data_IF_617568990794
#
_entry.id   IF_617568990794
#
_cell.length_a   1.000
_cell.length_b   1.000
_cell.length_c   1.000
_cell.angle_alpha   90.00
_cell.angle_beta   90.00
_cell.angle_gamma   90.00
#
_symmetry.space_group_name_H-M   'P 1'
#
loop_
_entity.id
_entity.type
_entity.pdbx_description
1 polymer ?
#
# COMPACT_ATOMS: atom_id res chain seq x y z
N UNK A 1 15.66 52.34 61.87
CA UNK A 1 16.48 52.47 62.56
C UNK A 1 17.13 52.62 64.20
N UNK A 2 17.17 51.48 64.87
CA UNK A 2 18.02 51.48 65.67
C UNK A 2 19.12 52.17 66.48
N UNK A 3 19.02 53.11 66.84
CA UNK A 3 19.90 53.92 67.63
C UNK A 3 21.05 53.93 68.41
N UNK A 4 21.29 52.57 68.30
CA UNK A 4 22.14 51.81 69.68
C UNK A 4 22.84 50.65 68.53
N UNK A 5 22.53 50.90 67.03
CA UNK A 5 23.25 49.76 65.96
C UNK A 5 24.83 50.03 65.59
N UNK A 6 25.82 49.42 66.16
CA UNK A 6 27.11 49.33 65.65
C UNK A 6 27.45 48.86 64.14
N UNK A 7 28.65 49.27 63.90
CA UNK A 7 28.46 48.74 62.13
C UNK A 7 28.96 47.39 62.66
N UNK A 8 28.32 46.53 61.45
CA UNK A 8 28.49 45.24 61.67
C UNK A 8 27.22 44.42 62.48
N UNK A 9 26.23 45.39 63.45
CA UNK A 9 25.53 44.70 63.73
C UNK A 9 24.37 44.04 62.91
N UNK A 10 23.84 42.85 62.91
CA UNK A 10 22.69 42.66 62.45
C UNK A 10 21.53 42.58 63.11
N UNK A 11 20.51 44.03 62.39
CA UNK A 11 19.35 44.47 62.77
C UNK A 11 18.37 43.41 62.14
N UNK A 12 17.21 42.99 62.67
CA UNK A 12 16.16 42.16 62.09
C UNK A 12 14.84 43.49 61.17
N UNK A 13 15.44 43.48 59.97
CA UNK A 13 14.44 43.87 59.28
C UNK A 13 12.85 43.64 58.64
N UNK A 14 12.18 43.90 59.11
CA UNK A 14 10.86 43.25 58.46
C UNK A 14 10.49 43.86 57.22
N UNK A 15 10.78 42.71 56.25
CA UNK A 15 11.24 42.78 54.79
C UNK A 15 9.69 42.69 54.62
N UNK A 16 8.51 42.56 54.95
CA UNK A 16 7.33 42.49 54.95
C UNK A 16 6.28 43.46 54.26
N UNK A 17 6.09 43.49 53.23
CA UNK A 17 5.76 44.72 52.48
C UNK A 17 4.70 44.96 53.42
N UNK A 18 4.01 46.80 53.38
CA UNK A 18 2.74 47.21 53.93
C UNK A 18 1.71 46.98 53.20
N UNK A 19 1.39 46.09 52.71
CA UNK A 19 0.19 45.82 51.73
C UNK A 19 -0.10 44.38 51.18
N UNK A 20 0.56 42.97 52.23
CA UNK A 20 0.20 41.63 52.36
C UNK A 20 -1.03 41.60 52.80
N UNK A 21 -2.26 42.19 52.08
CA UNK A 21 -3.54 42.05 52.77
C UNK A 21 -4.09 40.43 52.33
N UNK A 22 -5.15 40.00 52.16
CA UNK A 22 -5.57 38.81 52.29
C UNK A 22 -5.75 38.39 50.50
N UNK A 23 -5.49 39.22 50.02
CA UNK A 23 -6.06 39.13 48.05
C UNK A 23 -4.41 38.94 48.25
N UNK A 24 -3.32 39.39 48.16
CA UNK A 24 -1.76 39.09 48.15
C UNK A 24 -2.12 37.51 48.78
N UNK A 25 -2.45 37.25 49.52
CA UNK A 25 -2.11 35.62 50.14
C UNK A 25 -2.87 34.66 49.03
N UNK A 26 -4.02 35.12 48.70
CA UNK A 26 -5.10 34.17 48.00
C UNK A 26 -4.23 34.53 46.37
N UNK A 27 -3.62 35.83 45.98
CA UNK A 27 -3.19 35.40 44.65
C UNK A 27 -2.12 34.73 44.80
N UNK A 28 -0.79 34.96 45.81
CA UNK A 28 0.36 34.25 45.89
C UNK A 28 -0.03 32.44 46.15
N UNK A 29 -1.32 32.07 46.64
CA UNK A 29 -1.80 30.66 46.67
C UNK A 29 -1.92 30.71 45.26
N UNK A 30 -2.68 31.20 44.83
CA UNK A 30 -3.26 30.59 43.65
C UNK A 30 -2.43 30.63 42.16
N UNK A 31 -1.28 31.32 42.23
CA UNK A 31 0.05 31.34 41.59
C UNK A 31 0.88 29.99 42.00
N UNK A 32 1.24 30.34 43.17
CA UNK A 32 1.55 28.95 43.46
C UNK A 32 1.10 27.12 43.18
N UNK A 33 -0.15 26.75 43.39
CA UNK A 33 -0.90 26.17 42.59
C UNK A 33 -0.94 26.43 40.93
N UNK A 34 -1.00 27.06 40.52
CA UNK A 34 -1.06 27.13 39.23
C UNK A 34 0.32 26.89 38.50
N UNK A 35 1.74 26.86 39.18
CA UNK A 35 2.83 26.56 38.61
C UNK A 35 3.15 25.13 39.30
N UNK A 36 2.56 24.57 40.02
CA UNK A 36 2.94 23.35 40.96
C UNK A 36 1.84 22.77 39.33
N UNK A 37 0.84 22.84 39.22
CA UNK A 37 -0.20 21.88 38.09
C UNK A 37 0.45 22.55 36.47
N UNK A 38 1.47 23.44 36.41
CA UNK A 38 2.16 23.29 35.25
C UNK A 38 3.77 22.37 34.83
N UNK A 39 3.91 22.21 36.34
CA UNK A 39 4.72 21.28 36.43
C UNK A 39 4.27 19.31 36.49
N UNK A 40 3.73 19.77 36.97
CA UNK A 40 2.94 18.07 37.28
C UNK A 40 2.62 18.09 35.60
N UNK A 41 1.78 18.94 35.06
CA UNK A 41 1.75 19.02 33.18
C UNK A 41 3.17 18.24 32.38
N UNK A 42 3.96 19.40 32.88
CA UNK A 42 5.27 19.01 32.20
C UNK A 42 6.39 17.95 32.46
N UNK A 43 5.99 17.59 33.16
CA UNK A 43 6.46 15.76 33.76
C UNK A 43 5.54 14.84 33.13
N UNK A 44 4.42 15.13 33.25
CA UNK A 44 3.47 14.24 32.44
C UNK A 44 3.60 13.97 31.17
N UNK A 45 3.63 15.53 30.68
CA UNK A 45 4.12 15.26 28.85
C UNK A 45 5.49 14.48 28.56
N UNK A 46 6.46 14.69 29.76
CA UNK A 46 7.73 14.21 29.16
C UNK A 46 7.76 12.59 29.66
N UNK A 47 6.70 11.84 30.19
CA UNK A 47 6.68 10.66 30.59
C UNK A 47 5.67 10.15 29.31
N UNK A 48 4.92 10.95 28.78
CA UNK A 48 4.01 10.07 27.60
C UNK A 48 4.43 10.60 25.82
N UNK A 49 5.50 11.94 25.85
CA UNK A 49 6.16 12.44 24.24
C UNK A 49 6.58 11.20 23.83
N UNK A 50 7.62 10.09 24.55
CA UNK A 50 8.17 8.92 24.08
C UNK A 50 7.10 7.85 23.52
N UNK A 51 5.91 7.72 23.99
CA UNK A 51 4.93 6.77 23.94
C UNK A 51 3.96 6.92 22.82
N UNK A 52 4.43 8.03 22.20
CA UNK A 52 3.65 8.68 20.39
C UNK A 52 3.75 6.76 19.85
N UNK A 53 2.98 6.64 19.06
CA UNK A 53 3.35 5.33 18.30
C UNK A 53 3.02 3.88 19.24
N UNK A 54 2.52 3.86 20.43
CA UNK A 54 2.67 2.85 20.94
C UNK A 54 1.00 2.58 21.59
N UNK A 55 0.91 0.98 21.90
CA UNK A 55 -0.48 0.83 22.02
C UNK A 55 -0.46 0.96 23.56
N UNK A 56 -1.65 1.60 24.10
CA UNK A 56 -2.36 1.82 25.47
C UNK A 56 -3.47 1.27 25.85
N UNK A 57 -3.38 0.88 27.15
CA UNK A 57 -4.98 0.68 27.86
C UNK A 57 -5.69 1.62 28.10
N UNK A 58 -7.02 1.70 27.51
CA UNK A 58 -8.19 2.83 28.63
C UNK A 58 -8.96 2.52 28.43
N UNK A 59 -10.13 2.93 29.50
CA UNK A 59 -11.38 3.21 29.94
C UNK A 59 -12.39 4.77 29.38
N UNK A 60 -13.37 4.11 28.59
CA UNK A 60 -13.95 5.16 28.31
C UNK A 60 -14.64 5.93 29.69
N UNK A 61 -14.50 7.12 29.37
CA UNK A 61 -14.86 8.01 30.66
C UNK A 61 -15.77 8.47 30.46
N UNK A 62 -16.17 9.31 29.09
CA UNK A 62 -17.12 10.55 28.89
C UNK A 62 -17.56 10.74 27.45
N UNK A 63 -18.14 11.05 26.95
CA UNK A 63 -18.43 11.36 25.60
C UNK A 63 -18.64 13.28 25.91
N UNK A 64 -18.05 14.20 25.08
CA UNK A 64 -18.46 16.00 25.13
C UNK A 64 -18.11 15.80 23.54
N UNK A 65 -19.00 16.61 23.32
CA UNK A 65 -19.00 17.49 21.63
C UNK A 65 -18.34 16.71 20.19
N UNK A 66 -18.61 15.24 20.44
CA UNK A 66 -18.63 14.19 19.34
C UNK A 66 -17.16 13.84 19.76
N UNK A 67 -16.24 13.85 20.60
CA UNK A 67 -15.08 13.24 21.26
C UNK A 67 -14.84 12.18 22.22
N UNK A 68 -14.50 11.52 22.63
CA UNK A 68 -14.15 10.36 23.71
C UNK A 68 -13.15 10.34 24.53
N UNK A 69 -13.29 10.61 25.73
CA UNK A 69 -12.36 10.94 26.57
C UNK A 69 -12.17 9.32 27.32
N UNK A 70 -10.97 9.31 27.55
CA UNK A 70 -10.43 7.71 28.28
C UNK A 70 -9.53 8.19 29.42
N UNK A 71 -9.70 7.50 30.09
CA UNK A 71 -8.70 7.39 31.18
C UNK A 71 -8.00 6.60 31.04
N UNK A 72 -6.58 6.67 31.43
CA UNK A 72 -5.11 5.91 31.06
C UNK A 72 -4.64 5.98 32.67
N UNK A 73 -5.64 6.19 33.46
CA UNK A 73 -4.86 5.91 35.00
C UNK A 73 -4.32 7.36 35.57
N UNK A 74 -3.35 8.00 35.03
CA UNK A 74 -2.28 9.12 35.13
C UNK A 74 -3.74 10.66 34.18
N UNK A 75 -4.07 10.12 33.35
CA UNK A 75 -4.88 11.46 32.86
C UNK A 75 -5.67 11.41 32.20
N UNK A 76 -5.93 11.98 31.18
CA UNK A 76 -7.28 11.54 29.84
C UNK A 76 -6.40 11.51 28.44
N UNK A 77 -6.95 10.45 27.97
CA UNK A 77 -6.51 10.67 26.58
C UNK A 77 -7.79 11.22 25.69
N UNK A 78 -7.56 11.66 24.43
CA UNK A 78 -8.76 11.89 23.38
C UNK A 78 -8.94 11.66 22.14
N UNK A 79 -9.87 10.41 22.12
CA UNK A 79 -10.26 10.36 20.89
C UNK A 79 -11.01 10.82 20.19
N UNK A 80 -10.94 11.97 19.12
CA UNK A 80 -11.63 12.53 18.11
C UNK A 80 -12.85 11.84 17.59
N UNK A 81 -13.72 12.02 16.51
CA UNK A 81 -14.92 11.71 15.70
C UNK A 81 -14.17 10.87 14.34
N UNK A 82 -12.52 11.45 14.16
CA UNK A 82 -12.18 10.89 13.40
C UNK A 82 -11.26 9.99 13.23
N UNK A 83 -10.95 9.73 14.54
CA UNK A 83 -10.17 8.53 15.26
C UNK A 83 -10.75 7.21 15.31
N UNK A 84 -12.44 7.55 15.11
CA UNK A 84 -13.20 6.12 15.45
C UNK A 84 -13.37 5.57 14.54
N UNK A 85 -13.90 4.47 14.79
CA UNK A 85 -13.81 3.17 14.10
C UNK A 85 -15.46 3.30 13.82
N UNK A 86 -16.44 2.95 12.60
CA UNK A 86 -17.74 3.70 12.09
C UNK A 86 -18.62 2.73 12.63
N UNK A 87 -18.03 1.05 12.79
CA UNK A 87 -18.60 0.22 12.86
C UNK A 87 -18.32 -0.46 14.73
N UNK A 88 -17.70 0.30 15.69
CA UNK A 88 -17.69 -0.09 16.71
C UNK A 88 -18.55 0.69 17.83
N UNK A 89 -19.12 -0.32 18.18
CA UNK A 89 -20.21 0.89 19.72
C UNK A 89 -18.69 1.04 20.72
N UNK A 90 -19.06 2.29 21.44
CA UNK A 90 -18.34 2.94 22.76
C UNK A 90 -19.13 3.01 23.53
N UNK A 91 -18.73 2.86 24.83
CA UNK A 91 -20.15 2.79 26.17
C UNK A 91 -19.03 2.96 26.78
N UNK A 92 -19.67 4.28 27.99
CA UNK A 92 -18.79 4.76 29.35
C UNK A 92 -18.37 3.72 30.17
N UNK A 93 -17.34 3.46 30.80
CA UNK A 93 -16.99 1.77 30.92
C UNK A 93 -16.21 1.13 30.53
N UNK A 94 -16.38 0.96 29.36
CA UNK A 94 -15.53 -0.10 28.12
C UNK A 94 -14.09 0.19 28.34
N UNK A 95 -13.61 -1.06 28.63
CA UNK A 95 -12.32 -0.79 28.66
C UNK A 95 -11.59 -1.73 27.19
N UNK A 96 -10.55 -0.94 26.36
CA UNK A 96 -10.13 -1.14 25.27
C UNK A 96 -8.49 -0.58 24.75
N UNK A 97 -8.34 -1.58 23.85
CA UNK A 97 -6.57 -0.75 23.68
C UNK A 97 -6.96 0.48 22.48
N UNK A 98 -5.89 1.22 22.77
CA UNK A 98 -5.77 2.51 22.20
C UNK A 98 -4.50 2.98 20.99
N UNK A 99 -4.53 3.29 19.89
CA UNK A 99 -2.88 3.58 19.75
C UNK A 99 -2.96 5.12 20.00
N UNK A 100 -1.58 5.36 20.40
CA UNK A 100 -1.00 6.79 20.82
C UNK A 100 -0.64 7.83 19.60
N UNK A 101 -1.48 8.25 18.61
CA UNK A 101 -1.14 9.23 17.67
C UNK A 101 -0.19 10.18 17.61
N UNK A 102 -0.26 10.67 18.48
CA UNK A 102 0.45 11.96 19.24
C UNK A 102 0.50 12.39 20.56
N UNK A 103 0.97 13.02 21.16
CA UNK A 103 0.90 14.05 22.31
C UNK A 103 1.41 15.45 21.92
N UNK A 104 0.01 16.29 22.47
CA UNK A 104 0.16 17.70 22.39
C UNK A 104 0.49 18.30 23.26
N UNK A 105 0.85 19.55 23.40
CA UNK A 105 0.97 20.15 24.49
C UNK A 105 -0.15 21.48 24.11
N UNK A 106 -1.55 21.35 24.65
CA UNK A 106 -2.28 22.48 24.85
C UNK A 106 -2.52 23.29 26.20
N UNK A 107 -3.03 24.16 26.26
CA UNK A 107 -2.63 25.25 27.15
C UNK A 107 -3.29 24.80 28.75
N UNK A 108 -4.10 24.07 28.42
CA UNK A 108 -4.93 23.08 29.47
C UNK A 108 -4.15 21.84 30.07
N UNK A 109 -3.06 21.18 29.60
CA UNK A 109 -2.07 20.56 29.34
C UNK A 109 -1.84 19.35 28.52
N UNK A 110 -0.79 18.50 28.80
CA UNK A 110 -0.95 17.49 27.58
C UNK A 110 -1.95 16.82 27.58
N UNK A 111 -2.53 16.91 26.27
CA UNK A 111 -3.30 15.78 25.72
C UNK A 111 -3.14 15.17 24.75
N UNK A 112 -3.05 13.89 24.92
CA UNK A 112 -2.71 12.54 24.35
C UNK A 112 -3.80 12.04 22.89
N UNK A 113 -4.12 11.94 22.15
CA UNK A 113 -4.65 11.96 21.23
C UNK A 113 -4.43 10.68 20.97
N UNK A 114 -6.26 9.95 20.85
CA UNK A 114 -5.81 8.46 20.84
C UNK A 114 -6.78 8.17 19.38
N UNK A 115 -6.07 6.78 18.68
CA UNK A 115 -7.08 6.44 17.44
C UNK A 115 -7.26 4.58 17.41
N UNK A 116 -8.64 4.73 17.14
CA UNK A 116 -9.13 3.20 16.56
C UNK A 116 -8.53 2.73 15.61
N UNK A 117 -8.93 3.94 14.58
CA UNK A 117 -8.99 4.01 12.71
C UNK A 117 -7.73 3.65 12.35
N UNK A 118 -6.29 3.88 13.15
CA UNK A 118 -5.67 3.98 12.43
C UNK A 118 -4.54 2.39 11.88
N UNK A 119 -4.03 2.68 11.15
CA UNK A 119 -3.17 1.20 11.01
C UNK A 119 -2.25 0.58 11.59
N UNK A 120 -1.47 1.74 12.01
CA UNK A 120 -0.70 1.17 13.28
C UNK A 120 -1.27 0.71 14.24
N UNK A 121 -2.66 0.73 14.54
CA UNK A 121 -2.77 0.08 15.82
C UNK A 121 -2.95 -1.56 15.43
N UNK A 122 -3.58 -1.89 14.15
CA UNK A 122 -3.14 -3.08 13.65
C UNK A 122 -1.55 -3.45 13.96
N UNK A 123 -0.76 -2.99 13.20
CA UNK A 123 0.60 -3.14 13.76
C UNK A 123 1.28 -3.92 14.90
N UNK A 124 0.94 -2.81 15.95
CA UNK A 124 1.24 -2.75 17.75
C UNK A 124 0.40 -4.12 18.20
N UNK A 125 -0.80 -4.67 17.53
CA UNK A 125 -1.32 -5.51 18.16
C UNK A 125 -0.71 -6.82 17.80
N UNK A 126 -0.58 -6.88 16.39
CA UNK A 126 0.29 -7.90 15.92
C UNK A 126 1.56 -7.88 16.76
N UNK A 127 2.28 -6.90 16.93
CA UNK A 127 3.70 -7.23 17.50
C UNK A 127 3.31 -7.30 19.13
N UNK A 128 2.44 -7.37 19.80
CA UNK A 128 2.16 -8.01 21.02
C UNK A 128 1.73 -9.51 20.83
N UNK A 129 0.91 -9.26 19.93
CA UNK A 129 0.57 -11.35 19.64
C UNK A 129 1.44 -12.12 19.00
N UNK A 130 2.42 -11.91 18.49
CA UNK A 130 2.97 -12.78 17.53
C UNK A 130 4.50 -12.43 18.03
N UNK A 131 5.20 -13.16 18.61
CA UNK A 131 6.67 -13.10 19.24
C UNK A 131 7.94 -13.06 17.90
N UNK A 132 7.51 -13.44 16.79
CA UNK A 132 8.24 -13.72 15.73
C UNK A 132 8.37 -12.34 15.05
N UNK A 133 7.13 -11.27 15.40
CA UNK A 133 7.08 -9.74 14.75
C UNK A 133 8.21 -9.19 15.86
N UNK A 134 7.93 -9.44 17.36
CA UNK A 134 8.62 -9.39 18.35
C UNK A 134 10.19 -9.11 18.35
N UNK A 135 10.82 -10.45 17.87
CA UNK A 135 12.22 -10.57 17.47
C UNK A 135 12.22 -10.51 16.60
N UNK A 136 11.97 -9.84 15.69
CA UNK A 136 12.01 -9.45 14.20
C UNK A 136 12.38 -10.35 13.37
N UNK A 137 12.25 -11.50 13.09
CA UNK A 137 12.15 -12.72 12.35
C UNK A 137 11.59 -12.61 11.56
N UNK A 138 10.19 -12.34 11.39
CA UNK A 138 8.92 -11.73 10.56
C UNK A 138 8.91 -10.49 10.41
N UNK A 139 8.48 -9.93 9.72
CA UNK A 139 8.42 -8.28 9.24
C UNK A 139 7.03 -8.07 9.28
N UNK A 140 6.31 -6.81 9.59
CA UNK A 140 5.09 -6.59 8.80
C UNK A 140 5.71 -5.63 7.62
N UNK A 141 5.69 -5.92 6.03
CA UNK A 141 6.10 -5.07 4.66
C UNK A 141 5.07 -3.97 5.15
N UNK A 142 3.75 -4.17 4.81
CA UNK A 142 2.80 -2.99 4.56
C UNK A 142 1.14 -3.85 4.92
N UNK A 143 0.81 -2.37 5.53
CA UNK A 143 -0.84 -2.20 6.17
C UNK A 143 -1.37 -1.60 5.31
N UNK A 144 -2.82 -2.56 4.54
CA UNK A 144 -3.61 -1.64 4.16
C UNK A 144 -5.03 -1.60 4.61
N UNK A 145 -5.82 -0.71 5.53
CA UNK A 145 -7.08 -0.67 6.33
C UNK A 145 -7.95 -0.11 5.65
N UNK A 146 -9.08 -0.15 5.68
CA UNK A 146 -10.69 0.37 6.11
C UNK A 146 -11.14 -0.37 7.54
N UNK A 147 -10.67 0.62 8.52
CA UNK A 147 -11.56 0.58 9.82
C UNK A 147 -13.04 0.13 9.92
N UNK A 148 -12.93 -0.89 10.43
CA UNK A 148 -14.19 -1.68 11.00
C UNK A 148 -14.83 -2.42 10.29
N UNK A 149 -13.98 -2.81 8.63
CA UNK A 149 -14.52 -3.83 8.02
C UNK A 149 -13.55 -4.70 7.51
N UNK A 150 -12.39 -4.26 6.49
CA UNK A 150 -10.81 -5.05 6.47
C UNK A 150 -9.92 -4.80 6.49
N UNK A 151 -9.03 -5.41 6.79
CA UNK A 151 -7.39 -5.21 6.86
C UNK A 151 -6.55 -5.96 5.94
N UNK A 152 -5.71 -5.59 5.23
CA UNK A 152 -4.88 -6.21 4.91
C UNK A 152 -3.71 -6.12 5.31
N UNK A 153 -2.97 -7.47 5.44
CA UNK A 153 -1.69 -7.37 6.29
C UNK A 153 -0.19 -7.81 5.12
N UNK A 154 0.51 -7.71 4.74
CA UNK A 154 1.65 -8.38 3.78
C UNK A 154 2.68 -8.39 4.92
N UNK A 155 3.05 -9.73 5.28
CA UNK A 155 4.36 -10.17 5.76
C UNK A 155 5.16 -10.50 5.11
N UNK A 156 6.77 -10.73 5.47
CA UNK A 156 8.19 -11.06 5.12
C UNK A 156 8.49 -11.90 6.11
N UNK A 157 9.34 -12.72 5.97
CA UNK A 157 10.19 -13.65 6.95
C UNK A 157 11.50 -13.30 6.34
N UNK A 158 12.50 -13.00 7.24
CA UNK A 158 13.99 -12.95 7.13
C UNK A 158 14.52 -14.18 7.59
N UNK A 159 13.92 -15.34 7.76
CA UNK A 159 14.28 -17.06 8.48
C UNK A 159 13.99 -17.71 7.23
N UNK A 160 14.07 -17.97 6.46
CA UNK A 160 13.53 -19.01 5.16
C UNK A 160 12.82 -20.45 5.40
N UNK A 161 12.93 -20.71 7.10
CA UNK A 161 12.50 -21.70 7.67
C UNK A 161 10.84 -21.15 9.05
N UNK A 162 10.82 -20.21 8.42
CA UNK A 162 9.73 -19.69 9.46
C UNK A 162 8.75 -19.15 8.26
N UNK A 163 7.48 -19.57 7.90
CA UNK A 163 6.32 -19.13 7.58
C UNK A 163 6.05 -17.99 8.42
N UNK A 164 5.67 -16.98 7.58
CA UNK A 164 5.41 -15.77 8.25
C UNK A 164 3.68 -15.34 7.94
N UNK A 165 3.34 -16.02 7.13
CA UNK A 165 1.55 -16.35 7.49
C UNK A 165 1.11 -17.00 8.52
N UNK A 166 2.08 -18.65 8.39
CA UNK A 166 1.90 -19.02 9.61
C UNK A 166 1.77 -18.49 10.99
N UNK A 167 3.15 -18.13 11.35
CA UNK A 167 3.41 -17.51 12.46
C UNK A 167 2.35 -16.65 12.72
N UNK A 168 1.50 -15.80 12.21
CA UNK A 168 0.93 -14.39 12.19
C UNK A 168 -0.51 -15.10 12.44
N UNK A 169 -0.89 -16.22 11.97
CA UNK A 169 -1.80 -16.68 12.15
C UNK A 169 -2.21 -17.68 13.34
N UNK A 170 -0.98 -18.51 13.70
CA UNK A 170 -0.85 -18.63 14.77
C UNK A 170 -1.85 -20.58 15.13
N UNK A 171 -1.36 -21.56 16.03
CA UNK A 171 -2.01 -22.42 15.99
C UNK A 171 -3.61 -22.34 15.86
N UNK A 172 -4.21 -23.42 14.77
CA UNK A 172 -5.62 -23.06 14.80
C UNK A 172 -6.37 -22.01 14.62
N UNK A 173 -5.52 -20.79 14.39
CA UNK A 173 -6.39 -19.56 14.44
C UNK A 173 -6.26 -18.73 15.25
N UNK A 174 -5.26 -18.79 16.49
CA UNK A 174 -5.51 -18.67 17.85
C UNK A 174 -4.67 -17.32 17.72
N UNK A 175 -4.07 -16.52 17.27
CA UNK A 175 -3.44 -15.54 17.00
C UNK A 175 -4.30 -14.31 16.62
N UNK A 176 -4.55 -14.43 15.51
CA UNK A 176 -5.73 -13.83 14.33
C UNK A 176 -6.70 -13.47 14.80
N UNK A 177 -7.29 -14.15 15.64
CA UNK A 177 -8.65 -14.16 16.49
C UNK A 177 -8.78 -13.70 17.43
N UNK A 178 -7.90 -13.41 18.17
CA UNK A 178 -7.27 -12.44 19.32
C UNK A 178 -7.61 -10.95 18.70
N UNK A 179 -7.06 -10.66 18.03
CA UNK A 179 -6.32 -9.70 16.87
C UNK A 179 -8.04 -9.11 16.29
N UNK A 180 -8.29 -10.28 15.61
CA UNK A 180 -9.96 -9.73 15.21
C UNK A 180 -11.34 -9.51 16.38
N UNK A 181 -10.67 -9.58 17.24
CA UNK A 181 -11.79 -9.70 18.70
C UNK A 181 -11.21 -8.56 19.26
N UNK A 182 -10.00 -7.94 19.19
CA UNK A 182 -9.40 -6.97 19.29
C UNK A 182 -10.04 -5.88 18.46
N UNK A 183 -9.84 -6.04 17.32
CA UNK A 183 -10.64 -5.09 16.52
C UNK A 183 -12.36 -5.21 15.94
N UNK A 184 -13.25 -5.28 17.03
CA UNK A 184 -14.73 -5.64 16.73
C UNK A 184 -15.24 -6.81 15.87
N UNK A 185 -13.94 -7.57 15.67
CA UNK A 185 -14.75 -8.67 13.98
C UNK A 185 -14.33 -7.98 12.72
N UNK A 186 -13.32 -7.16 12.96
CA UNK A 186 -12.89 -6.65 11.65
C UNK A 186 -12.11 -7.54 10.99
N UNK A 187 -12.55 -7.80 9.76
CA UNK A 187 -11.83 -8.83 8.75
C UNK A 187 -9.91 -8.44 9.13
N UNK A 188 -9.32 -9.67 9.11
CA UNK A 188 -8.16 -9.52 8.63
C UNK A 188 -7.36 -10.63 8.05
N UNK A 189 -7.10 -10.14 6.30
CA UNK A 189 -6.57 -11.34 5.84
C UNK A 189 -4.85 -10.96 6.10
N UNK A 190 -3.81 -11.77 6.25
CA UNK A 190 -2.39 -12.12 6.01
C UNK A 190 -2.05 -12.71 4.69
N UNK A 191 -1.12 -11.98 4.31
CA UNK A 191 -0.47 -12.60 2.79
C UNK A 191 1.25 -12.21 2.72
N UNK A 192 1.92 -13.25 2.23
CA UNK A 192 3.26 -13.39 2.17
C UNK A 192 3.43 -11.76 1.44
N UNK A 193 4.18 -11.41 1.36
CA UNK A 193 4.86 -10.09 0.50
C UNK A 193 5.86 -10.79 -0.30
N UNK A 194 5.90 -10.31 -1.63
CA UNK A 194 6.45 -10.71 -2.64
C UNK A 194 6.86 -9.83 -3.71
N UNK A 195 7.77 -9.81 -4.38
CA UNK A 195 8.50 -8.61 -5.13
C UNK A 195 7.47 -8.92 -6.44
N UNK A 196 7.05 -10.05 -7.05
CA UNK A 196 6.47 -10.47 -8.21
C UNK A 196 4.99 -10.07 -7.27
N UNK A 197 4.49 -8.84 -8.39
CA UNK A 197 3.31 -8.13 -8.51
C UNK A 197 2.24 -9.50 -9.09
N UNK A 198 2.52 -10.34 -10.13
CA UNK A 198 1.47 -11.60 -9.88
C UNK A 198 1.23 -12.45 -9.08
N UNK A 199 2.41 -13.01 -8.50
CA UNK A 199 2.19 -13.54 -7.61
C UNK A 199 1.38 -13.05 -6.45
N UNK A 200 1.57 -11.52 -5.97
CA UNK A 200 1.55 -11.23 -4.78
C UNK A 200 -0.53 -10.48 -5.07
N UNK A 201 -0.59 -10.29 -6.19
CA UNK A 201 -2.19 -10.07 -6.67
C UNK A 201 -2.97 -11.70 -6.59
N UNK A 202 -2.96 -12.49 -6.95
CA UNK A 202 -3.01 -13.85 -6.99
C UNK A 202 -3.76 -14.23 -5.96
N UNK A 203 -2.06 -13.95 -4.78
CA UNK A 203 -2.70 -14.37 -3.25
C UNK A 203 -3.35 -13.20 -2.90
N UNK A 204 -3.39 -11.85 -3.01
CA UNK A 204 -4.53 -11.18 -2.21
C UNK A 204 -5.72 -11.24 -2.60
N UNK A 205 -6.05 -11.71 -3.97
CA UNK A 205 -7.53 -12.11 -4.53
C UNK A 205 -8.33 -13.41 -4.25
N UNK A 206 -7.38 -14.21 -3.38
CA UNK A 206 -7.61 -15.71 -2.85
C UNK A 206 -9.12 -15.22 -2.42
N UNK A 207 -9.92 -16.22 -2.39
CA UNK A 207 -10.14 -17.59 -2.87
C UNK A 207 -10.79 -17.42 -4.59
N UNK A 208 -10.63 -16.02 -5.08
CA UNK A 208 -10.55 -16.39 -6.51
C UNK A 208 -9.10 -16.73 -7.17
N UNK A 209 -9.79 -17.68 -7.80
CA UNK A 209 -8.58 -17.81 -8.72
C UNK A 209 -8.46 -17.14 -10.37
N UNK A 210 -7.65 -15.91 -10.56
CA UNK A 210 -7.68 -15.40 -11.60
C UNK A 210 -7.31 -15.73 -13.06
N UNK A 211 -7.59 -15.73 -14.27
CA UNK A 211 -7.41 -16.84 -15.08
C UNK A 211 -6.26 -16.09 -15.88
N UNK A 212 -6.10 -14.63 -15.81
CA UNK A 212 -4.95 -14.70 -16.46
C UNK A 212 -4.65 -12.88 -15.27
N UNK A 213 -2.89 -12.35 -15.63
CA UNK A 213 -2.95 -11.37 -14.62
C UNK A 213 -1.93 -10.54 -15.44
N UNK A 214 -2.19 -9.75 -15.98
CA UNK A 214 -1.35 -8.57 -16.85
C UNK A 214 -0.66 -7.01 -16.54
N UNK A 215 0.17 -7.24 -16.51
CA UNK A 215 1.10 -6.18 -15.94
C UNK A 215 1.81 -4.78 -16.92
N UNK A 216 1.79 -3.66 -16.27
CA UNK A 216 1.75 -2.67 -16.66
C UNK A 216 2.71 -2.01 -16.26
N UNK A 217 4.25 -1.76 -16.25
CA UNK A 217 5.09 -1.75 -15.29
C UNK A 217 5.80 -0.11 -15.42
N UNK A 218 5.15 0.59 -17.13
CA UNK A 218 5.13 1.87 -17.07
C UNK A 218 4.07 2.75 -16.33
N UNK A 219 2.88 2.27 -16.48
CA UNK A 219 1.73 2.86 -15.64
C UNK A 219 1.38 2.30 -14.63
N UNK A 220 2.32 1.01 -14.43
CA UNK A 220 1.99 0.58 -12.56
C UNK A 220 0.52 0.05 -12.22
N UNK A 221 -0.21 -0.45 -13.61
CA UNK A 221 -1.47 -1.10 -13.43
C UNK A 221 -1.18 -2.61 -13.53
N UNK A 222 -2.04 -3.11 -13.03
CA UNK A 222 -2.62 -4.76 -13.01
C UNK A 222 -3.89 -4.81 -13.27
N UNK A 223 -4.10 -5.49 -14.60
CA UNK A 223 -5.76 -6.24 -15.73
C UNK A 223 -5.50 -7.34 -14.59
N UNK A 224 -6.64 -7.81 -13.80
CA UNK A 224 -6.96 -9.59 -13.62
C UNK A 224 -8.20 -9.84 -14.28
N UNK A 225 -7.92 -10.65 -14.94
CA UNK A 225 -8.77 -11.45 -15.79
C UNK A 225 -9.84 -12.17 -14.58
N UNK A 226 -10.71 -12.59 -14.20
CA UNK A 226 -11.68 -13.46 -13.70
C UNK A 226 -12.60 -14.33 -14.79
N UNK A 227 -12.96 -15.52 -14.32
CA UNK A 227 -13.99 -16.42 -15.36
C UNK A 227 -15.01 -15.64 -15.05
N UNK A 228 -16.07 -15.70 -14.19
CA UNK A 228 -17.33 -14.99 -14.27
C UNK A 228 -17.66 -13.71 -13.23
N UNK A 229 -19.01 -13.01 -13.36
CA UNK A 229 -19.06 -12.45 -12.22
C UNK A 229 -19.25 -12.61 -11.15
N UNK A 230 -19.31 -13.83 -10.25
CA UNK A 230 -19.17 -14.64 -9.36
C UNK A 230 -17.78 -14.03 -8.58
N UNK A 231 -17.16 -14.24 -9.62
CA UNK A 231 -15.43 -14.46 -9.10
C UNK A 231 -15.49 -12.53 -9.31
N UNK A 232 -16.00 -11.93 -9.94
CA UNK A 232 -15.85 -10.71 -10.08
C UNK A 232 -15.90 -10.17 -8.68
N UNK A 233 -17.60 -10.32 -8.52
CA UNK A 233 -17.52 -9.67 -7.33
C UNK A 233 -17.16 -10.02 -6.08
N UNK A 234 -16.10 -11.16 -6.43
CA UNK A 234 -15.17 -11.45 -5.09
C UNK A 234 -14.13 -11.12 -4.69
N UNK A 235 -13.64 -10.79 -6.37
CA UNK A 235 -12.40 -10.37 -6.19
C UNK A 235 -12.35 -8.76 -6.05
N UNK A 236 -13.35 -8.30 -6.22
CA UNK A 236 -13.79 -6.53 -5.86
C UNK A 236 -14.06 -6.23 -4.53
N UNK A 237 -14.97 -7.55 -4.08
CA UNK A 237 -15.59 -7.23 -2.49
C UNK A 237 -16.80 -6.41 -2.57
N UNK A 238 -17.54 -6.37 -1.04
CA UNK A 238 -18.10 -5.52 -1.20
C UNK A 238 -17.73 -4.01 -1.02
N UNK A 239 -18.32 -2.88 -2.16
CA UNK A 239 -18.07 -1.26 -2.53
C UNK A 239 -16.56 -1.19 -2.87
N UNK A 240 -16.01 -2.29 -3.59
CA UNK A 240 -14.63 -2.39 -4.27
C UNK A 240 -13.63 -2.39 -3.38
N UNK A 241 -13.85 -2.81 -1.75
CA UNK A 241 -12.68 -2.78 -0.97
C UNK A 241 -11.66 -3.97 -1.24
N UNK A 242 -11.42 -5.18 -1.52
CA UNK A 242 -10.80 -6.09 -1.95
C UNK A 242 -9.85 -5.48 -2.64
N UNK A 243 -10.08 -5.66 -4.00
CA UNK A 243 -9.52 -4.59 -5.30
C UNK A 243 -8.74 -3.26 -4.56
N UNK A 244 -9.10 -2.72 -3.45
CA UNK A 244 -8.32 -0.97 -3.42
C UNK A 244 -8.09 -1.53 -2.20
N UNK A 245 -8.15 -2.00 -1.07
CA UNK A 245 -7.00 -2.59 -0.02
C UNK A 245 -5.67 -3.31 -0.71
N UNK A 246 -6.01 -4.21 -1.67
CA UNK A 246 -5.13 -4.84 -2.82
C UNK A 246 -3.66 -3.62 -3.34
N UNK A 247 -4.88 -2.99 -3.79
CA UNK A 247 -4.19 -1.79 -4.83
C UNK A 247 -3.18 -0.84 -3.42
N UNK A 248 -3.89 -0.48 -2.83
CA UNK A 248 -2.90 0.52 -1.98
C UNK A 248 -1.66 -0.41 -1.22
N UNK A 249 -2.15 -1.43 -0.92
CA UNK A 249 -0.85 -2.85 -0.29
C UNK A 249 0.24 -2.47 -1.19
N UNK A 250 0.31 -2.67 -2.13
CA UNK A 250 1.16 -2.69 -3.77
C UNK A 250 1.38 -1.57 -3.80
N UNK A 251 0.82 -0.20 -3.83
CA UNK A 251 1.11 1.12 -4.56
C UNK A 251 0.44 0.70 -6.25
N UNK A 252 -0.03 -0.04 -6.11
CA UNK A 252 -0.40 -0.05 -8.15
C UNK A 252 -1.81 -0.07 -8.07
N UNK A 253 -2.21 0.29 -9.29
CA UNK A 253 -3.85 0.35 -10.03
C UNK A 253 -4.23 -1.10 -10.15
N UNK A 254 -5.11 -1.93 -9.48
CA UNK A 254 -5.69 -3.29 -9.88
C UNK A 254 -6.43 -3.06 -10.22
N UNK A 255 -6.94 -3.26 -11.58
CA UNK A 255 -8.57 -3.78 -12.08
C UNK A 255 -8.70 -4.26 -12.70
N UNK A 256 -10.02 -5.32 -11.81
CA UNK A 256 -10.85 -6.84 -11.88
C UNK A 256 -11.91 -6.65 -13.33
N UNK A 257 -11.44 -7.17 -14.21
CA UNK A 257 -12.69 -7.53 -15.14
C UNK A 257 -13.02 -9.27 -15.64
N UNK A 258 -14.47 -9.02 -15.86
CA UNK A 258 -14.82 -10.83 -16.49
C UNK A 258 -14.06 -11.10 -17.90
N UNK A 259 -13.71 -12.31 -18.04
CA UNK A 259 -13.62 -12.84 -19.00
C UNK A 259 -13.87 -12.68 -20.10
N UNK A 260 -14.35 -11.86 -21.45
CA UNK A 260 -14.47 -11.53 -22.47
C UNK A 260 -14.16 -11.94 -23.58
N UNK A 261 -15.14 -13.31 -24.10
CA UNK A 261 -14.31 -14.32 -25.30
C UNK A 261 -13.99 -13.34 -26.73
N UNK A 262 -15.30 -12.64 -26.45
CA UNK A 262 -15.06 -11.68 -28.14
C UNK A 262 -13.42 -10.82 -28.18
N UNK A 263 -13.17 -10.05 -26.89
CA UNK A 263 -12.26 -9.45 -26.73
C UNK A 263 -11.19 -10.00 -27.07
N UNK A 264 -11.16 -11.68 -26.57
CA UNK A 264 -10.10 -12.92 -26.26
C UNK A 264 -9.68 -12.99 -27.80
N UNK A 265 -11.00 -12.72 -28.53
CA UNK A 265 -10.96 -14.03 -29.99
C UNK A 265 -9.29 -12.46 -31.18
N UNK A 266 -10.76 -11.21 -30.49
CA UNK A 266 -9.86 -10.27 -30.96
C UNK A 266 -8.54 -9.86 -30.94
N UNK A 267 -7.99 -10.08 -29.83
CA UNK A 267 -6.52 -9.99 -29.48
C UNK A 267 -5.58 -11.33 -29.98
N UNK A 268 -6.36 -12.19 -29.86
CA UNK A 268 -5.63 -13.40 -30.73
C UNK A 268 -5.32 -13.05 -31.67
N UNK A 269 -6.17 -12.51 -32.54
CA UNK A 269 -6.57 -12.49 -34.16
C UNK A 269 -5.70 -11.60 -34.42
N UNK A 270 -5.50 -10.60 -33.39
CA UNK A 270 -4.39 -8.91 -33.72
C UNK A 270 -3.04 -9.74 -33.46
N UNK A 271 -3.04 -10.47 -32.40
CA UNK A 271 -1.56 -10.77 -32.19
C UNK A 271 -0.84 -11.72 -33.35
N UNK A 272 -1.78 -12.55 -33.75
CA UNK A 272 -1.49 -13.41 -35.25
C UNK A 272 -0.99 -13.03 -35.95
N UNK A 273 -2.16 -11.69 -36.50
CA UNK A 273 -1.39 -10.86 -37.63
C UNK A 273 0.04 -9.44 -37.07
N UNK A 274 0.45 -9.41 -36.52
CA UNK A 274 1.54 -9.04 -35.81
C UNK A 274 2.58 -9.79 -35.78
N UNK A 275 2.45 -11.16 -35.32
CA UNK A 275 3.45 -11.79 -35.93
C UNK A 275 3.65 -12.35 -37.16
N UNK A 276 2.76 -12.27 -37.95
CA UNK A 276 2.62 -12.85 -39.31
C UNK A 276 3.48 -11.51 -40.06
N UNK A 277 2.99 -9.91 -39.98
CA UNK A 277 3.79 -9.05 -40.36
C UNK A 277 5.36 -9.10 -39.41
N UNK A 278 5.38 -9.09 -38.65
CA UNK A 278 7.02 -9.59 -38.17
C UNK A 278 7.84 -10.34 -38.94
N UNK A 279 7.01 -11.44 -39.47
CA UNK A 279 7.56 -12.81 -40.11
C UNK A 279 8.03 -12.10 -41.48
N UNK A 280 7.03 -11.14 -42.03
CA UNK A 280 7.02 -10.52 -43.63
C UNK A 280 8.12 -9.27 -43.09
N UNK A 281 7.86 -8.87 -42.60
CA UNK A 281 9.04 -7.81 -42.55
C UNK A 281 10.46 -8.87 -42.35
N UNK A 282 10.56 -9.13 -41.57
CA UNK A 282 11.85 -10.18 -41.05
C UNK A 282 12.40 -10.51 -42.05
N UNK A 283 11.50 -11.19 -43.48
CA UNK A 283 12.12 -12.02 -44.87
C UNK A 283 11.86 -10.62 -45.71
N UNK A 284 11.44 -9.90 -45.80
CA UNK A 284 11.80 -8.71 -46.69
C UNK A 284 13.10 -8.20 -46.35
N UNK A 285 13.88 -7.93 -45.66
CA UNK A 285 14.88 -7.82 -44.83
C UNK A 285 15.63 -8.38 -44.74
N UNK A 286 15.85 -10.10 -45.25
CA UNK A 286 16.53 -10.59 -45.35
C UNK A 286 16.61 -10.98 -47.03
N UNK A 287 16.03 -10.98 -48.02
CA UNK A 287 15.47 -11.04 -49.31
C UNK A 287 16.43 -9.41 -49.74
N UNK A 288 16.16 -8.02 -49.18
CA UNK A 288 16.33 -6.95 -49.37
C UNK A 288 18.19 -6.74 -49.71
N UNK A 289 18.47 -7.50 -47.92
CA UNK A 289 20.05 -7.60 -48.64
C UNK A 289 20.67 -9.12 -49.50
N UNK A 290 19.77 -9.79 -49.91
CA UNK A 290 20.64 -10.78 -50.29
C UNK A 290 20.31 -10.72 -51.80
N UNK A 291 19.19 -10.16 -52.58
CA UNK A 291 19.30 -9.59 -53.48
C UNK A 291 19.55 -8.06 -54.14
N UNK A 292 19.87 -7.07 -53.06
CA UNK A 292 20.26 -6.08 -52.94
C UNK A 292 19.35 -4.98 -54.06
N UNK A 293 17.80 -5.53 -53.40
CA UNK A 293 16.38 -4.39 -53.95
C UNK A 293 16.05 -3.93 -52.53
N UNK A 294 15.18 -2.71 -52.84
CA UNK A 294 14.58 -2.20 -52.02
C UNK A 294 14.05 -2.80 -51.29
N UNK A 295 13.78 -2.15 -49.98
CA UNK A 295 12.77 -2.89 -49.01
C UNK A 295 11.29 -3.20 -49.30
N UNK A 296 10.58 -1.82 -50.36
CA UNK A 296 9.82 -1.94 -50.75
C UNK A 296 9.44 -3.04 -51.56
N UNK A 297 10.13 -3.45 -51.95
CA UNK A 297 10.26 -4.59 -53.32
C UNK A 297 10.35 -5.81 -52.87
N UNK A 298 11.42 -5.75 -51.81
CA UNK A 298 11.05 -7.62 -50.93
C UNK A 298 9.87 -7.68 -50.18
N UNK A 299 9.70 -6.43 -49.88
CA UNK A 299 8.42 -6.61 -49.03
C UNK A 299 6.85 -7.20 -50.07
N UNK A 300 6.92 -6.20 -51.41
CA UNK A 300 6.00 -6.69 -52.41
C UNK A 300 6.31 -8.34 -52.71
N UNK A 301 7.46 -8.81 -52.97
CA UNK A 301 7.85 -10.32 -53.52
C UNK A 301 7.48 -11.15 -51.86
N UNK A 302 7.37 -10.56 -50.62
CA UNK A 302 7.20 -11.46 -49.02
C UNK A 302 5.71 -11.11 -49.12
N UNK A 303 5.10 -10.83 -49.88
CA UNK A 303 3.58 -10.26 -49.90
C UNK A 303 2.81 -11.25 -51.20
N UNK A 304 3.19 -11.37 -52.11
CA UNK A 304 3.11 -12.67 -52.94
C UNK A 304 3.42 -14.43 -52.43
N UNK A 305 4.35 -14.64 -51.19
CA UNK A 305 4.16 -15.65 -50.91
C UNK A 305 6.06 -16.19 -51.03
N UNK A 306 7.02 -14.51 -51.40
CA UNK A 306 8.11 -15.22 -52.10
C UNK A 306 8.86 -14.72 -50.97
N UNK A 307 9.00 -15.72 -49.32
CA UNK A 307 9.47 -15.80 -47.96
C UNK A 307 10.99 -15.84 -47.85
N UNK A 308 11.05 -16.95 -49.09
CA UNK A 308 12.55 -17.17 -49.18
C UNK A 308 13.40 -17.57 -50.80
N UNK A 309 14.66 -17.70 -50.94
CA UNK A 309 15.15 -17.46 -52.30
C UNK A 309 14.64 -18.37 -53.26
N UNK A 310 14.09 -19.52 -53.16
CA UNK A 310 13.75 -20.37 -53.14
C UNK A 310 12.13 -20.90 -53.60
N UNK A 311 11.69 -20.37 -52.58
CA UNK A 311 10.19 -19.34 -52.62
C UNK A 311 9.75 -18.78 -53.96
N UNK A 312 10.73 -17.60 -54.39
CA UNK A 312 11.32 -16.91 -55.54
C UNK A 312 11.14 -17.51 -56.69
N UNK A 313 11.99 -18.56 -56.80
CA UNK A 313 12.02 -19.48 -58.04
C UNK A 313 11.01 -20.06 -58.85
N UNK A 314 9.51 -20.43 -57.87
CA UNK A 314 8.40 -21.18 -58.08
C UNK A 314 7.59 -19.59 -59.10
N UNK A 315 7.56 -18.11 -58.90
CA UNK A 315 7.11 -17.15 -59.59
C UNK A 315 7.65 -17.19 -60.99
N UNK A 316 6.11 -16.71 -61.86
CA UNK A 316 7.11 -15.94 -63.41
C UNK A 316 7.20 -14.53 -63.20
N UNK A 317 8.26 -14.06 -63.89
CA UNK A 317 8.20 -12.48 -64.05
C UNK A 317 7.26 -12.18 -64.57
N UNK A 318 6.39 -12.42 -65.42
CA UNK A 318 5.15 -11.92 -65.81
C UNK A 318 4.33 -11.21 -64.24
N UNK A 319 4.20 -12.24 -63.36
CA UNK A 319 3.51 -12.67 -62.31
C UNK A 319 3.86 -11.16 -61.41
N UNK A 320 5.19 -11.27 -61.14
CA UNK A 320 5.85 -10.28 -60.25
C UNK A 320 5.80 -9.02 -60.82
N UNK A 321 5.83 -8.96 -62.35
CA UNK A 321 5.55 -7.81 -62.98
C UNK A 321 4.47 -6.97 -62.58
N UNK A 322 3.18 -7.56 -63.04
CA UNK A 322 2.02 -7.47 -62.86
C UNK A 322 1.38 -6.85 -61.86
N UNK A 323 2.09 -7.70 -60.22
CA UNK A 323 1.65 -7.28 -59.48
C UNK A 323 2.24 -6.40 -58.41
N UNK A 324 3.61 -5.96 -59.08
CA UNK A 324 4.34 -5.11 -58.11
C UNK A 324 4.19 -3.89 -58.72
N UNK A 325 3.93 -3.97 -60.43
CA UNK A 325 3.64 -2.94 -61.42
C UNK A 325 5.54 -2.63 -61.34
N UNK A 326 6.53 -3.20 -61.79
CA UNK A 326 7.67 -3.43 -61.89
C UNK A 326 7.78 -3.58 -63.57
N UNK A 327 8.63 -3.29 -64.13
CA UNK A 327 8.60 -3.91 -65.71
C UNK A 327 9.77 -5.37 -65.85
N UNK A 328 9.06 -5.82 -66.38
CA UNK A 328 9.19 -7.16 -67.01
C UNK A 328 10.66 -7.51 -66.40
N UNK A 329 11.79 -6.70 -67.07
CA UNK A 329 13.04 -6.72 -67.51
C UNK A 329 13.21 -7.39 -66.09
N UNK A 330 13.02 -5.97 -65.01
CA UNK A 330 13.24 -5.91 -63.62
C UNK A 330 12.98 -7.65 -62.75
N UNK A 331 11.75 -7.40 -63.00
CA UNK A 331 10.94 -8.92 -62.15
C UNK A 331 12.47 -10.33 -62.83
N UNK A 332 12.63 -10.53 -63.84
CA UNK A 332 13.57 -11.40 -64.79
C UNK A 332 14.87 -11.32 -64.04
N UNK A 333 15.51 -10.52 -63.91
CA UNK A 333 16.71 -10.00 -63.45
C UNK A 333 16.47 -10.36 -61.89
N UNK A 334 15.70 -9.76 -61.19
CA UNK A 334 15.46 -10.40 -59.78
C UNK A 334 15.60 -11.96 -59.56
N UNK A 335 14.86 -12.71 -59.74
CA UNK A 335 14.62 -14.03 -60.08
C UNK A 335 15.61 -14.77 -60.70
N UNK A 336 16.65 -14.39 -61.99
CA UNK A 336 17.90 -14.72 -62.20
C UNK A 336 18.63 -14.58 -61.19
N UNK A 337 18.97 -13.47 -60.20
CA UNK A 337 19.86 -13.03 -59.03
C UNK A 337 19.51 -14.21 -57.84
N UNK A 338 17.90 -14.22 -58.08
CA UNK A 338 17.23 -15.44 -56.55
C UNK A 338 18.24 -16.84 -57.28
N UNK A 339 18.25 -17.25 -58.55
CA UNK A 339 18.74 -18.69 -58.86
C UNK A 339 20.33 -18.61 -59.05
N UNK A 340 20.96 -17.80 -59.45
CA UNK A 340 22.34 -17.84 -58.90
C UNK A 340 23.24 -18.18 -57.87
N UNK A 341 21.76 -17.16 -56.84
CA UNK A 341 22.30 -17.49 -55.34
C UNK A 341 21.74 -18.80 -54.58
N UNK A 342 20.88 -19.43 -55.77
CA UNK A 342 20.95 -20.61 -55.05
C UNK A 342 21.64 -21.86 -55.70
N UNK A 343 21.97 -21.60 -56.75
CA UNK A 343 23.40 -22.46 -57.24
C UNK A 343 24.75 -22.07 -56.97
N UNK A 344 25.47 -21.69 -56.14
CA UNK A 344 25.90 -21.75 -55.22
C UNK A 344 26.67 -22.03 -53.98
#
# INVERSE_FOLDING_TARGET
LDKNAVLHDLLPTNITPKGFGRIAVQTARQTMLQKLLDAEKEMLYDEFKDRAGDLVTGTIRRFEKGDIFVDLGKFEGVMTSRERVPNEDYSVGDRMRFYVVEVRTEARGPEVILSRSHPNLVRRLFESEVVEIGDQTVEIHGIAREAGYRTKVAVISHDDKVDPVGACVGMRGARVKNIVRELNNEKVDILEWTEDPVTFVREALSPVEPREITVDEEARKIFVIVQDDKDLSKAIGRRGQNARLTSRLMGWDVQVRVFDVQEAEKRQSQAAAEEVMRQCQAAAKTLSEQLEIPEETAMGLVTMGGTDLVALTGFEASDIAESMGIPAEEAAQILDKARDLISQ
#
